data_IF_190580033850
#
_entry.id   IF_190580033850
#
_cell.length_a   1.000
_cell.length_b   1.000
_cell.length_c   1.000
_cell.angle_alpha   90.00
_cell.angle_beta   90.00
_cell.angle_gamma   90.00
#
_symmetry.space_group_name_H-M   'P 1'
#
loop_
_entity.id
_entity.type
_entity.pdbx_description
1 polymer ?
#
# COMPACT_ATOMS: atom_id res chain seq x y z
N UNK A 1 -39.50 9.08 -2.77
CA UNK A 1 -38.46 9.34 -3.84
C UNK A 1 -37.10 9.76 -2.70
N UNK A 2 -36.43 8.93 -1.31
CA UNK A 2 -35.74 9.41 -0.66
C UNK A 2 -34.31 8.77 -0.10
N UNK A 3 -34.47 7.61 -0.55
CA UNK A 3 -33.71 6.30 -0.29
C UNK A 3 -32.29 6.21 -0.85
N UNK A 4 -32.10 6.53 -1.86
CA UNK A 4 -30.95 6.38 -3.10
C UNK A 4 -29.87 7.07 -2.89
N UNK A 5 -29.93 8.17 -1.55
CA UNK A 5 -28.34 9.11 -2.02
C UNK A 5 -26.71 8.51 -1.54
N UNK A 6 -27.01 7.22 -0.55
CA UNK A 6 -25.91 6.58 0.19
C UNK A 6 -25.60 5.53 -0.90
N UNK A 7 -26.23 4.69 -1.39
CA UNK A 7 -25.87 3.84 -2.61
C UNK A 7 -25.80 4.43 -3.91
N UNK A 8 -26.29 5.52 -4.07
CA UNK A 8 -25.70 6.20 -5.27
C UNK A 8 -24.55 7.09 -5.78
N UNK A 9 -23.65 7.26 -4.40
CA UNK A 9 -22.94 8.47 -4.21
C UNK A 9 -21.98 7.68 -5.06
N UNK A 10 -21.45 6.12 -5.44
CA UNK A 10 -20.57 5.16 -6.10
C UNK A 10 -20.87 5.28 -7.85
N UNK A 11 -22.12 5.45 -7.71
CA UNK A 11 -22.83 5.66 -9.24
C UNK A 11 -22.04 7.19 -10.16
N UNK A 12 -23.16 7.96 -8.88
CA UNK A 12 -22.39 9.75 -9.31
C UNK A 12 -21.08 9.54 -9.18
N UNK A 13 -20.21 9.41 -8.66
CA UNK A 13 -18.92 9.99 -9.15
C UNK A 13 -18.56 9.10 -9.85
N UNK A 14 -18.96 8.14 -10.60
CA UNK A 14 -18.90 7.11 -11.38
C UNK A 14 -18.57 7.65 -12.56
N UNK A 15 -20.11 8.43 -12.69
CA UNK A 15 -20.42 8.84 -14.38
C UNK A 15 -20.10 10.47 -13.69
N UNK A 16 -19.85 11.31 -13.46
CA UNK A 16 -19.11 12.27 -12.64
C UNK A 16 -17.60 12.49 -13.68
N UNK A 17 -16.88 11.25 -13.53
CA UNK A 17 -15.68 11.10 -13.66
C UNK A 17 -15.63 10.25 -14.92
N UNK A 18 -16.22 10.01 -15.61
CA UNK A 18 -16.73 9.41 -16.76
C UNK A 18 -16.99 10.66 -18.32
N UNK A 19 -17.92 11.74 -17.24
CA UNK A 19 -17.94 12.52 -18.03
C UNK A 19 -17.21 13.85 -17.85
N UNK A 20 -16.28 13.81 -16.89
CA UNK A 20 -14.88 14.90 -16.94
C UNK A 20 -13.93 14.11 -17.62
N UNK A 21 -13.84 12.53 -17.62
CA UNK A 21 -12.84 11.84 -18.82
C UNK A 21 -12.86 12.60 -20.18
N UNK A 22 -11.68 14.01 -20.37
CA UNK A 22 -11.10 13.88 -21.21
C UNK A 22 -10.61 12.67 -22.24
N UNK A 23 -10.10 13.21 -23.60
CA UNK A 23 -9.64 12.68 -23.84
C UNK A 23 -8.16 12.14 -23.39
N UNK A 24 -7.90 10.72 -22.71
CA UNK A 24 -6.64 10.54 -22.30
C UNK A 24 -5.54 10.65 -23.05
N UNK A 25 -4.83 11.42 -23.23
CA UNK A 25 -3.81 11.98 -23.72
C UNK A 25 -2.51 10.51 -23.35
N UNK A 26 -2.50 9.36 -23.76
CA UNK A 26 -1.41 9.13 -23.97
C UNK A 26 -0.04 9.92 -24.15
N UNK A 27 0.47 10.24 -23.01
CA UNK A 27 1.99 11.19 -22.80
C UNK A 27 2.82 10.13 -23.50
N UNK A 28 2.55 10.55 -25.01
CA UNK A 28 4.18 9.94 -25.61
C UNK A 28 5.40 10.85 -25.76
N UNK A 29 5.27 11.92 -25.02
CA UNK A 29 6.36 12.60 -24.63
C UNK A 29 6.54 13.87 -23.27
N UNK A 30 7.56 13.14 -22.56
CA UNK A 30 7.85 13.76 -21.55
C UNK A 30 9.29 14.28 -21.24
N UNK A 31 9.57 15.29 -20.07
CA UNK A 31 10.67 15.83 -19.93
C UNK A 31 11.93 15.10 -19.57
N UNK A 32 13.01 14.84 -19.79
CA UNK A 32 14.35 14.58 -19.10
C UNK A 32 14.25 15.27 -17.52
N UNK A 33 15.07 14.36 -17.28
CA UNK A 33 16.11 15.46 -15.95
C UNK A 33 17.06 16.37 -16.41
N UNK A 34 17.45 16.82 -17.28
CA UNK A 34 17.88 17.40 -18.07
C UNK A 34 16.97 18.78 -18.58
N UNK A 35 15.87 18.48 -18.48
CA UNK A 35 14.65 19.72 -19.19
C UNK A 35 14.07 19.29 -20.82
N UNK A 36 15.03 18.10 -21.04
CA UNK A 36 15.13 17.64 -22.90
C UNK A 36 13.49 17.20 -22.78
N UNK A 37 12.72 17.18 -24.02
CA UNK A 37 11.32 16.91 -24.35
C UNK A 37 12.03 14.99 -25.26
N UNK A 38 11.59 14.08 -24.13
CA UNK A 38 11.62 12.58 -24.78
C UNK A 38 10.81 12.23 -25.29
N UNK A 39 10.88 11.84 -26.23
CA UNK A 39 9.60 11.58 -27.45
C UNK A 39 9.40 9.75 -27.88
N UNK A 40 10.12 9.12 -27.24
CA UNK A 40 10.58 7.73 -27.89
C UNK A 40 10.02 6.82 -26.55
N UNK A 41 9.45 6.06 -26.75
CA UNK A 41 8.74 4.89 -25.51
C UNK A 41 9.45 4.64 -24.54
N UNK A 42 10.92 3.85 -25.50
CA UNK A 42 11.79 3.66 -24.44
C UNK A 42 12.22 4.75 -23.84
N UNK A 43 12.76 5.75 -23.62
CA UNK A 43 13.17 7.00 -23.24
C UNK A 43 12.38 7.64 -22.16
N UNK A 44 10.90 7.47 -22.29
CA UNK A 44 9.97 7.86 -21.39
C UNK A 44 9.34 6.69 -20.42
N UNK A 45 9.88 5.57 -21.03
CA UNK A 45 9.84 4.53 -19.90
C UNK A 45 10.93 4.15 -19.10
N UNK A 46 12.12 4.50 -19.62
CA UNK A 46 13.27 4.53 -18.67
C UNK A 46 13.30 5.61 -17.63
N UNK A 47 12.71 6.60 -18.12
CA UNK A 47 13.13 8.25 -17.47
C UNK A 47 11.70 8.16 -16.60
N UNK A 48 10.68 7.12 -16.83
CA UNK A 48 9.46 6.86 -15.46
C UNK A 48 10.62 5.74 -14.69
N UNK A 49 11.17 5.01 -14.97
CA UNK A 49 12.76 3.87 -14.08
C UNK A 49 12.89 4.96 -13.15
N UNK A 50 13.55 5.59 -13.91
CA UNK A 50 14.62 6.66 -12.90
C UNK A 50 13.76 7.50 -11.74
N UNK A 51 12.62 8.23 -12.43
CA UNK A 51 12.26 8.51 -11.72
C UNK A 51 11.59 8.12 -10.08
N UNK A 52 11.05 7.10 -10.34
CA UNK A 52 10.68 6.12 -9.13
C UNK A 52 11.82 5.16 -8.48
N UNK A 53 12.55 5.20 -9.15
CA UNK A 53 14.19 4.54 -8.45
C UNK A 53 14.54 5.92 -7.53
N UNK A 54 14.34 7.00 -7.72
CA UNK A 54 15.16 7.94 -6.75
C UNK A 54 13.88 8.40 -6.30
N UNK A 55 13.04 8.25 -6.19
CA UNK A 55 11.94 8.38 -5.10
C UNK A 55 11.71 7.00 -4.24
N UNK A 56 12.28 6.27 -4.88
CA UNK A 56 11.75 4.65 -3.81
C UNK A 56 13.34 4.66 -3.21
N UNK A 57 14.22 5.26 -3.31
CA UNK A 57 16.09 5.39 -2.75
C UNK A 57 16.40 6.59 -2.77
N UNK A 58 16.03 7.05 -2.19
CA UNK A 58 16.65 8.72 -1.21
C UNK A 58 17.99 8.19 -0.50
N UNK A 59 18.53 8.75 -0.96
CA UNK A 59 20.61 9.16 -0.59
C UNK A 59 20.72 8.78 0.85
N UNK A 60 20.02 9.36 1.68
CA UNK A 60 20.22 10.24 3.27
C UNK A 60 19.05 8.61 3.95
N UNK A 61 19.02 7.26 3.34
CA UNK A 61 18.12 6.35 4.12
C UNK A 61 19.60 5.81 5.19
N UNK A 62 19.68 5.64 6.27
CA UNK A 62 20.54 4.88 7.36
C UNK A 62 20.29 3.62 7.06
N UNK A 63 21.13 2.71 6.85
CA UNK A 63 21.49 1.06 6.58
C UNK A 63 21.52 1.09 8.36
N UNK A 64 20.43 0.50 8.74
CA UNK A 64 20.57 -0.23 9.70
C UNK A 64 19.97 -1.47 9.92
N UNK A 65 21.66 -2.03 10.64
CA UNK A 65 21.33 -3.62 10.19
C UNK A 65 20.74 -4.55 11.28
N UNK A 66 20.29 -5.88 10.35
CA UNK A 66 19.62 -6.94 11.62
C UNK A 66 18.41 -7.06 11.95
N UNK A 67 17.80 -7.75 11.61
CA UNK A 67 16.93 -8.77 12.47
C UNK A 67 17.17 -9.27 12.79
N UNK A 68 17.04 -8.97 14.57
CA UNK A 68 17.20 -9.38 15.87
C UNK A 68 17.47 -11.35 15.82
N UNK A 69 17.91 -12.16 16.51
CA UNK A 69 18.13 -13.14 16.47
C UNK A 69 16.36 -14.11 16.45
N UNK A 70 15.95 -15.38 15.49
CA UNK A 70 14.82 -16.03 14.92
C UNK A 70 15.02 -16.14 16.36
N UNK A 71 13.39 -16.29 16.59
CA UNK A 71 12.66 -16.72 17.91
C UNK A 71 12.77 -18.16 17.38
N UNK A 72 13.25 -19.35 18.28
CA UNK A 72 12.97 -21.09 17.77
C UNK A 72 11.82 -21.28 17.87
N UNK A 73 10.92 -20.69 18.59
CA UNK A 73 9.26 -21.00 19.16
C UNK A 73 8.35 -20.55 17.54
N UNK A 74 8.15 -21.60 17.27
CA UNK A 74 7.07 -21.73 15.89
C UNK A 74 5.82 -21.39 16.44
N UNK A 75 5.61 -20.17 15.84
CA UNK A 75 4.14 -19.43 15.83
C UNK A 75 3.54 -20.21 15.72
N UNK A 76 2.23 -19.99 15.69
CA UNK A 76 0.92 -20.98 14.97
C UNK A 76 1.05 -21.02 13.84
N UNK A 77 0.54 -22.04 13.13
CA UNK A 77 0.52 -22.08 11.73
C UNK A 77 -0.60 -21.39 11.39
N UNK A 78 -0.47 -20.36 9.55
CA UNK A 78 -1.54 -20.17 8.68
C UNK A 78 -2.82 -20.72 8.70
N UNK A 79 -3.80 -20.57 9.42
CA UNK A 79 -5.07 -21.66 9.05
C UNK A 79 -5.50 -21.34 7.81
N UNK A 80 -6.23 -21.80 7.24
CA UNK A 80 -7.69 -22.20 6.30
C UNK A 80 -8.24 -20.91 6.42
N UNK A 81 -8.66 -20.81 7.92
CA UNK A 81 -9.80 -20.07 7.91
C UNK A 81 -9.41 -18.36 7.63
N UNK A 82 -8.05 -18.20 7.98
CA UNK A 82 -7.25 -16.73 7.84
C UNK A 82 -7.20 -16.81 6.59
N UNK A 83 -6.75 -17.71 5.71
CA UNK A 83 -6.76 -17.59 4.25
C UNK A 83 -8.10 -17.34 3.52
N UNK A 84 -9.09 -17.90 3.72
CA UNK A 84 -10.39 -17.58 3.34
C UNK A 84 -11.00 -16.37 3.53
N UNK A 85 -10.85 -16.11 4.90
CA UNK A 85 -11.08 -14.49 4.88
C UNK A 85 -10.28 -13.41 4.31
N UNK A 86 -9.49 -13.54 4.15
CA UNK A 86 -7.96 -12.82 3.25
C UNK A 86 -9.31 -12.80 1.76
N UNK A 87 -9.01 -13.77 1.38
CA UNK A 87 -9.51 -13.82 -0.05
C UNK A 87 -10.84 -13.36 -0.31
N UNK A 88 -11.53 -13.99 0.49
CA UNK A 88 -13.33 -13.40 0.80
C UNK A 88 -13.24 -11.56 0.75
N UNK A 89 -12.56 -11.10 1.46
CA UNK A 89 -12.40 -9.54 0.93
C UNK A 89 -11.64 -9.03 0.10
N UNK A 90 -10.96 -9.58 -0.66
CA UNK A 90 -10.24 -9.06 -1.71
C UNK A 90 -10.96 -8.23 -2.56
N UNK A 91 -10.66 -7.30 -3.43
CA UNK A 91 -11.96 -6.57 -4.04
C UNK A 91 -11.78 -7.48 -5.85
N UNK A 92 -13.10 -7.59 -5.86
CA UNK A 92 -12.92 -7.45 -7.76
C UNK A 92 -12.35 -6.39 -8.43
N UNK A 93 -12.15 -6.99 -10.18
CA UNK A 93 -11.90 -6.08 -10.81
C UNK A 93 -10.64 -4.76 -10.45
N UNK A 94 -9.95 -5.30 -9.75
CA UNK A 94 -8.76 -4.72 -9.54
C UNK A 94 -7.91 -5.36 -10.83
N UNK A 95 -6.37 -4.23 -11.25
CA UNK A 95 -5.42 -5.03 -11.94
C UNK A 95 -4.96 -5.76 -11.16
N UNK A 96 -4.05 -6.64 -12.00
CA UNK A 96 -3.09 -8.23 -11.55
C UNK A 96 -1.81 -7.35 -11.05
N UNK A 97 -0.37 -7.92 -10.41
CA UNK A 97 1.04 -7.58 -10.38
C UNK A 97 1.71 -8.39 -11.58
N UNK A 98 2.48 -8.80 -11.32
CA UNK A 98 3.61 -9.56 -12.82
C UNK A 98 3.21 -10.69 -12.50
N UNK A 99 2.23 -11.26 -11.73
CA UNK A 99 2.29 -12.59 -11.49
C UNK A 99 0.40 -12.70 -12.73
N UNK A 100 0.36 -11.83 -13.08
CA UNK A 100 -1.28 -11.43 -13.56
C UNK A 100 -2.22 -12.50 -13.36
N UNK A 101 -2.44 -12.73 -12.11
CA UNK A 101 -3.05 -13.73 -11.56
C UNK A 101 -4.26 -11.95 -11.29
N UNK A 102 -6.12 -12.37 -11.43
CA UNK A 102 -6.69 -11.34 -10.57
C UNK A 102 -7.54 -11.91 -9.51
N UNK A 103 -8.14 -10.99 -8.63
CA UNK A 103 -8.76 -11.20 -7.88
C UNK A 103 -10.06 -12.26 -7.99
N UNK A 104 -10.66 -12.39 -9.15
CA UNK A 104 -11.34 -13.24 -9.31
C UNK A 104 -11.02 -14.86 -9.50
N UNK A 105 -9.72 -14.91 -9.80
CA UNK A 105 -9.46 -16.23 -9.88
C UNK A 105 -9.47 -17.11 -8.56
N UNK A 106 -8.35 -16.20 -7.42
CA UNK A 106 -8.65 -16.70 -6.05
C UNK A 106 -9.72 -16.70 -5.40
N UNK A 107 -11.20 -15.79 -5.94
CA UNK A 107 -12.60 -15.79 -5.32
C UNK A 107 -13.02 -17.01 -5.87
N UNK A 108 -12.80 -17.73 -6.85
CA UNK A 108 -13.04 -18.92 -7.49
C UNK A 108 -13.08 -20.41 -7.21
N UNK A 109 -11.53 -20.01 -6.25
CA UNK A 109 -10.97 -21.52 -5.46
C UNK A 109 -11.96 -22.34 -4.71
N UNK A 110 -12.06 -23.44 -4.94
CA UNK A 110 -12.41 -24.42 -4.37
C UNK A 110 -11.70 -24.89 -3.02
N UNK A 111 -12.08 -26.02 -1.98
CA UNK A 111 -11.58 -26.56 -0.81
C UNK A 111 -10.17 -26.70 -0.98
N UNK A 112 -10.17 -27.20 -2.06
CA UNK A 112 -8.61 -27.82 -2.90
C UNK A 112 -7.49 -26.58 -3.10
N UNK A 113 -8.16 -25.52 -3.67
CA UNK A 113 -7.56 -24.68 -3.87
C UNK A 113 -7.22 -23.84 -3.11
N UNK A 114 -7.86 -23.46 -2.47
CA UNK A 114 -7.55 -22.78 -0.90
C UNK A 114 -6.51 -23.42 0.16
N UNK A 115 -6.68 -24.69 -0.21
CA UNK A 115 -5.82 -25.63 0.56
C UNK A 115 -4.17 -25.22 -0.07
N UNK A 116 -4.26 -25.53 -1.29
CA UNK A 116 -2.74 -25.23 -1.93
C UNK A 116 -2.49 -23.88 -1.70
N UNK A 117 -3.29 -23.07 -1.53
CA UNK A 117 -2.80 -20.98 -1.21
C UNK A 117 -2.67 -21.48 0.47
N UNK A 118 -3.04 -22.01 0.81
CA UNK A 118 -2.96 -21.79 2.86
C UNK A 118 -1.62 -22.74 2.69
N UNK A 119 -0.87 -23.81 1.97
CA UNK A 119 -0.41 -24.85 2.07
C UNK A 119 1.30 -23.67 1.52
N UNK A 120 1.21 -22.87 0.74
CA UNK A 120 1.90 -21.80 0.34
C UNK A 120 2.58 -20.69 1.35
N UNK A 121 1.24 -20.03 1.91
CA UNK A 121 1.64 -19.38 3.08
C UNK A 121 1.92 -19.42 3.99
N UNK A 122 2.25 -21.05 4.56
CA UNK A 122 2.65 -21.82 5.51
C UNK A 122 4.10 -21.86 5.53
N UNK A 123 3.99 -22.04 3.61
CA UNK A 123 5.53 -22.54 2.96
C UNK A 123 6.59 -21.14 3.75
N UNK A 124 5.89 -20.02 3.26
CA UNK A 124 6.39 -19.23 3.38
C UNK A 124 6.90 -18.35 4.82
N UNK A 125 5.56 -18.62 5.70
CA UNK A 125 5.93 -18.47 7.46
C UNK A 125 6.91 -19.60 7.69
N UNK A 126 6.75 -20.68 7.77
CA UNK A 126 8.24 -21.32 8.54
C UNK A 126 9.33 -21.18 7.51
N UNK A 127 9.77 -20.73 6.47
CA UNK A 127 10.83 -20.54 5.50
C UNK A 127 11.67 -19.28 6.09
N UNK A 128 10.57 -18.42 6.13
CA UNK A 128 10.98 -16.78 6.28
C UNK A 128 11.29 -16.48 5.00
N UNK A 129 10.75 -17.18 3.73
CA UNK A 129 10.83 -16.47 2.82
C UNK A 129 9.80 -16.42 1.46
N UNK A 130 9.90 -15.78 0.89
CA UNK A 130 8.73 -15.65 -0.55
C UNK A 130 8.63 -15.54 -1.67
N UNK A 131 8.42 -16.19 -2.70
CA UNK A 131 8.69 -15.98 -4.23
C UNK A 131 9.10 -14.70 -4.37
N UNK A 132 10.18 -14.70 -5.49
CA UNK A 132 10.21 -13.26 -6.05
C UNK A 132 8.83 -12.02 -6.57
N UNK A 133 7.97 -13.03 -7.37
CA UNK A 133 6.93 -12.32 -7.37
C UNK A 133 6.09 -11.43 -6.53
N UNK A 134 6.32 -12.52 -5.57
CA UNK A 134 5.91 -11.43 -4.02
C UNK A 134 7.00 -10.52 -3.41
N UNK A 135 7.61 -10.53 -3.86
CA UNK A 135 8.62 -8.97 -3.84
C UNK A 135 8.52 -7.97 -4.41
N UNK A 136 7.95 -8.56 -5.68
CA UNK A 136 8.14 -7.66 -7.01
C UNK A 136 7.02 -6.93 -7.13
N UNK A 137 6.98 -5.29 -7.56
CA UNK A 137 6.00 -4.03 -7.64
C UNK A 137 6.10 -3.79 -9.05
N UNK A 138 4.95 -3.90 -9.37
CA UNK A 138 4.40 -3.25 -10.82
C UNK A 138 4.01 -1.37 -10.77
N UNK A 139 4.73 -1.11 -10.97
CA UNK A 139 4.68 0.87 -10.86
C UNK A 139 3.73 1.24 -12.21
N UNK A 140 2.78 1.86 -11.58
CA UNK A 140 1.68 2.35 -12.71
C UNK A 140 1.30 3.82 -12.50
N UNK A 141 2.06 4.62 -12.75
CA UNK A 141 1.89 6.16 -12.80
C UNK A 141 0.66 6.32 -12.97
N UNK A 142 -0.49 7.32 -12.16
CA UNK A 142 -1.46 8.00 -12.21
C UNK A 142 -1.84 9.31 -12.28
N UNK A 143 -1.59 10.17 -13.49
CA UNK A 143 -2.02 11.88 -13.50
C UNK A 143 -2.89 12.49 -12.38
N UNK A 144 -1.89 13.36 -11.10
CA UNK A 144 -2.57 13.99 -10.06
C UNK A 144 -3.05 15.31 -10.99
N UNK A 145 -2.18 16.26 -11.53
CA UNK A 145 -2.92 17.49 -11.35
C UNK A 145 -1.17 17.92 -12.15
N UNK A 146 -1.39 18.90 -13.02
CA UNK A 146 -0.16 19.92 -13.37
C UNK A 146 0.05 19.82 -15.00
N UNK A 147 1.48 19.68 -15.02
CA UNK A 147 1.82 19.29 -16.58
C UNK A 147 1.88 18.06 -16.64
N UNK A 148 1.36 17.50 -17.93
CA UNK A 148 1.29 16.17 -17.71
C UNK A 148 3.05 15.16 -18.02
N UNK A 149 3.29 16.21 -18.54
CA UNK A 149 5.41 16.16 -19.43
C UNK A 149 6.08 15.75 -17.72
N UNK A 150 5.88 16.34 -16.69
CA UNK A 150 6.74 15.84 -15.61
C UNK A 150 6.11 14.99 -14.79
N UNK A 151 7.27 14.46 -14.19
CA UNK A 151 6.65 13.21 -13.74
C UNK A 151 6.21 13.10 -12.42
N UNK A 152 7.09 14.24 -11.37
CA UNK A 152 6.24 14.69 -10.01
C UNK A 152 4.68 15.31 -10.27
N UNK A 153 4.26 14.81 -11.06
CA UNK A 153 2.96 15.31 -11.04
C UNK A 153 1.55 13.81 -11.54
N UNK A 154 2.43 13.16 -11.15
CA UNK A 154 1.91 11.51 -11.02
C UNK A 154 1.86 11.12 -9.40
N UNK A 155 1.06 10.36 -9.10
CA UNK A 155 0.76 9.36 -8.42
C UNK A 155 1.09 7.87 -8.46
N UNK A 156 2.75 7.26 -8.19
CA UNK A 156 2.96 6.06 -8.20
C UNK A 156 1.88 4.96 -7.59
N UNK A 157 0.55 4.29 -8.45
CA UNK A 157 0.56 2.54 -8.05
C UNK A 157 0.77 1.76 -7.63
N UNK A 158 1.70 1.12 -6.89
CA UNK A 158 1.95 -0.13 -7.02
C UNK A 158 1.20 -1.80 -6.93
N UNK A 159 1.43 -2.12 -7.85
CA UNK A 159 0.86 -3.34 -7.99
C UNK A 159 0.94 -4.25 -7.52
N UNK A 160 1.04 -5.21 -6.65
CA UNK A 160 1.79 -6.68 -5.93
C UNK A 160 0.85 -7.96 -6.26
N UNK A 161 1.92 -8.84 -6.43
CA UNK A 161 1.15 -10.43 -6.61
C UNK A 161 -0.07 -10.31 -5.54
N UNK A 162 -1.06 -11.28 -6.14
CA UNK A 162 -2.36 -11.73 -5.63
C UNK A 162 -1.54 -12.65 -4.50
N UNK A 163 -1.30 -13.95 -4.51
CA UNK A 163 -0.32 -14.55 -3.21
C UNK A 163 -0.23 -13.53 -2.08
N UNK A 164 0.88 -12.93 -2.83
CA UNK A 164 1.50 -12.24 -1.58
C UNK A 164 0.69 -10.57 -0.98
N UNK A 165 -0.51 -10.45 -1.60
CA UNK A 165 -1.18 -9.72 -0.76
C UNK A 165 -2.06 -10.65 -0.16
N UNK A 166 -2.50 -11.60 -0.60
CA UNK A 166 -3.15 -12.60 0.55
C UNK A 166 -2.13 -12.97 1.55
N UNK A 167 -0.80 -13.22 1.72
CA UNK A 167 -0.25 -13.85 2.95
C UNK A 167 0.29 -12.70 3.63
N UNK A 168 0.49 -11.01 3.02
CA UNK A 168 0.20 -10.14 4.00
C UNK A 168 -0.96 -10.00 4.30
N UNK A 169 -2.10 -10.18 3.62
CA UNK A 169 -3.20 -9.93 4.03
C UNK A 169 -3.76 -10.16 5.84
N UNK A 170 -2.93 -11.82 5.73
CA UNK A 170 -3.05 -12.71 6.99
C UNK A 170 -1.71 -12.24 7.64
N UNK A 171 -1.06 -11.79 7.73
CA UNK A 171 0.13 -11.57 8.52
C UNK A 171 -0.34 -9.58 9.19
N UNK A 172 -1.25 -8.82 8.58
CA UNK A 172 -1.52 -7.89 8.75
C UNK A 172 -3.20 -7.82 9.98
N UNK A 173 -3.63 -8.96 9.76
CA UNK A 173 -4.32 -9.48 10.67
C UNK A 173 -3.88 -9.69 12.12
N UNK A 174 -3.14 -10.54 12.09
CA UNK A 174 -1.88 -10.92 12.93
C UNK A 174 -1.19 -9.90 13.75
N UNK A 175 -0.63 -9.14 13.20
CA UNK A 175 -0.19 -7.47 13.85
C UNK A 175 -1.67 -7.14 14.41
N UNK A 176 -2.44 -6.73 13.79
CA UNK A 176 -3.29 -5.20 14.38
C UNK A 176 -4.35 -6.30 15.47
N UNK A 177 -4.32 -7.18 15.93
CA UNK A 177 -4.92 -8.03 16.93
C UNK A 177 -3.93 -7.84 17.98
N UNK A 178 -2.08 -7.39 17.73
CA UNK A 178 -1.57 -7.22 19.28
C UNK A 178 -1.49 -5.78 19.00
N UNK A 179 -1.48 -5.15 18.07
CA UNK A 179 -1.18 -3.35 17.78
C UNK A 179 -2.62 -2.49 18.42
N UNK A 180 -3.72 -2.79 17.88
CA UNK A 180 -5.25 -2.10 17.94
C UNK A 180 -5.23 -1.72 19.49
N UNK A 181 -5.07 -2.67 20.43
CA UNK A 181 -5.51 -2.36 21.84
C UNK A 181 -4.88 -1.21 22.52
N UNK A 182 -3.04 -1.10 21.79
CA UNK A 182 -1.92 -0.22 22.13
C UNK A 182 -2.21 1.58 21.49
N UNK A 183 -2.91 1.51 20.30
CA UNK A 183 -3.16 2.52 19.27
C UNK A 183 -4.14 3.50 20.33
N UNK A 184 -3.41 4.82 20.42
CA UNK A 184 -4.10 5.76 21.12
C UNK A 184 -5.57 6.33 20.69
N UNK A 185 -6.61 6.60 21.23
CA UNK A 185 -7.61 7.31 21.11
C UNK A 185 -8.27 7.75 19.85
N UNK A 186 -7.27 9.14 19.92
CA UNK A 186 -7.13 10.12 18.72
C UNK A 186 -6.12 9.61 17.76
N UNK A 187 -5.69 8.39 17.22
CA UNK A 187 -5.59 7.89 16.30
C UNK A 187 -7.11 7.36 15.83
N UNK A 188 -7.48 8.09 14.34
CA UNK A 188 -8.44 7.30 13.46
C UNK A 188 -8.35 7.01 12.27
N UNK A 189 -7.34 7.19 11.63
CA UNK A 189 -6.73 6.85 10.32
C UNK A 189 -6.49 5.48 10.46
N UNK A 190 -6.94 4.63 9.23
CA UNK A 190 -6.37 3.11 9.28
C UNK A 190 -6.99 1.95 10.29
N UNK A 191 -8.09 2.63 11.22
CA UNK A 191 -8.63 2.05 11.77
C UNK A 191 -10.07 1.39 11.57
N UNK A 192 -10.59 0.11 11.88
CA UNK A 192 -11.63 -0.77 11.48
C UNK A 192 -13.28 0.66 12.76
N UNK A 193 -13.84 0.93 12.16
CA UNK A 193 -15.32 1.50 12.83
C UNK A 193 -14.98 2.93 13.30
N UNK A 194 -13.35 3.47 12.55
CA UNK A 194 -13.62 4.81 13.02
C UNK A 194 -13.37 5.49 11.15
N UNK A 195 -13.81 7.06 11.62
CA UNK A 195 -13.38 7.63 10.70
C UNK A 195 -13.71 9.28 10.47
N UNK A 196 -13.47 9.97 9.82
CA UNK A 196 -13.27 11.49 9.24
C UNK A 196 -14.17 12.29 10.13
N UNK A 197 -15.45 11.35 10.16
CA UNK A 197 -16.27 11.98 11.17
C UNK A 197 -16.52 12.52 12.06
N UNK A 198 -16.14 11.26 12.81
CA UNK A 198 -15.80 11.37 14.71
C UNK A 198 -14.57 12.29 14.85
N UNK A 199 -13.55 12.90 13.83
CA UNK A 199 -12.44 13.30 14.57
C UNK A 199 -13.14 14.73 13.90
N UNK A 200 -14.02 15.09 13.09
CA UNK A 200 -14.74 16.45 12.91
C UNK A 200 -15.55 16.73 14.46
N UNK A 201 -15.86 15.50 14.58
CA UNK A 201 -17.06 15.92 16.19
C UNK A 201 -16.09 16.14 17.38
N UNK A 202 -15.10 15.29 16.85
CA UNK A 202 -14.22 15.51 18.53
C UNK A 202 -13.56 17.12 18.20
N UNK A 203 -13.51 17.51 17.02
CA UNK A 203 -13.01 18.88 16.43
C UNK A 203 -14.11 20.02 16.93
N UNK A 204 -15.42 19.69 16.58
CA UNK A 204 -16.00 20.69 16.38
C UNK A 204 -16.60 20.74 18.25
N UNK A 205 -16.31 19.08 19.43
CA UNK A 205 -16.34 19.52 20.75
C UNK A 205 -15.77 20.84 21.12
N UNK A 206 -14.51 20.49 20.67
CA UNK A 206 -13.65 21.30 21.08
C UNK A 206 -13.79 22.66 21.45
N UNK A 207 -13.98 22.95 20.01
CA UNK A 207 -14.18 24.50 19.63
C UNK A 207 -15.23 25.33 19.94
N UNK A 208 -16.49 24.29 20.35
CA UNK A 208 -17.62 24.59 21.00
C UNK A 208 -17.65 25.00 22.64
N UNK A 209 -17.00 24.12 23.14
CA UNK A 209 -16.26 24.08 24.90
C UNK A 209 -15.37 25.44 24.69
N UNK A 210 -14.43 25.38 23.88
CA UNK A 210 -13.83 26.75 24.47
C UNK A 210 -14.32 28.26 23.99
N UNK A 211 -15.65 28.20 22.96
CA UNK A 211 -16.02 29.47 22.60
C UNK A 211 -17.33 29.62 24.06
N UNK A 212 -18.01 28.04 24.64
CA UNK A 212 -18.64 28.53 25.82
C UNK A 212 -17.73 29.35 27.25
N UNK A 213 -16.16 28.87 26.74
CA UNK A 213 -15.70 29.44 28.43
C UNK A 213 -14.62 30.60 27.71
N UNK A 214 -15.15 31.02 26.63
CA UNK A 214 -13.97 32.56 26.09
C UNK A 214 -12.45 31.73 26.19
N UNK A 215 -12.41 30.85 25.77
CA UNK A 215 -10.79 30.27 26.22
C UNK A 215 -10.45 30.78 23.90
N UNK A 216 -9.13 31.11 24.14
CA UNK A 216 -8.83 31.09 22.82
C UNK A 216 -8.23 29.78 22.22
N UNK A 217 -8.79 29.28 21.05
CA UNK A 217 -7.77 28.40 20.67
C UNK A 217 -7.00 28.30 18.82
N UNK A 218 -6.03 27.70 19.40
CA UNK A 218 -5.08 27.74 17.98
C UNK A 218 -4.78 26.16 17.57
N UNK A 219 -5.12 26.11 16.50
CA UNK A 219 -4.65 24.71 15.52
C UNK A 219 -3.91 24.93 14.80
N UNK A 220 -3.04 23.75 14.56
CA UNK A 220 -1.88 23.40 13.98
C UNK A 220 -2.42 22.48 12.94
N UNK A 221 -2.10 22.31 11.69
CA UNK A 221 -2.48 21.22 11.04
C UNK A 221 -0.96 20.95 10.41
N UNK A 222 -0.89 19.64 10.16
CA UNK A 222 0.71 19.23 9.72
C UNK A 222 0.41 18.14 8.59
N UNK A 223 0.83 18.41 7.63
CA UNK A 223 0.78 16.88 6.38
C UNK A 223 2.24 16.81 6.31
N UNK A 224 2.41 15.36 6.10
CA UNK A 224 3.70 15.25 5.63
C UNK A 224 3.94 14.68 3.60
N UNK A 225 4.77 15.43 3.58
CA UNK A 225 4.83 15.10 2.04
C UNK A 225 5.38 13.44 1.65
N UNK A 226 4.41 12.78 1.00
CA UNK A 226 4.47 11.95 0.52
C UNK A 226 5.35 10.27 1.47
N UNK A 227 4.88 10.52 2.91
CA UNK A 227 4.82 9.83 3.78
C UNK A 227 5.42 8.50 3.76
N UNK A 228 4.11 7.84 3.39
CA UNK A 228 4.53 6.07 2.57
C UNK A 228 6.00 5.88 2.17
N UNK A 229 6.52 6.83 1.06
CA UNK A 229 7.20 6.91 0.32
C UNK A 229 8.78 6.78 1.17
N UNK A 230 8.36 7.50 2.13
CA UNK A 230 9.87 8.10 2.84
C UNK A 230 10.30 8.00 4.48
N UNK A 231 9.34 6.31 4.47
CA UNK A 231 9.33 5.87 5.80
C UNK A 231 10.69 4.95 5.82
N UNK A 232 11.99 5.01 6.33
CA UNK A 232 12.95 3.86 6.77
C UNK A 232 12.44 2.73 7.30
N UNK A 233 13.31 1.56 6.63
CA UNK A 233 12.35 0.05 7.16
C UNK A 233 13.12 -0.19 8.79
N UNK A 234 14.10 0.11 9.00
CA UNK A 234 14.41 0.05 10.33
C UNK A 234 13.92 0.41 11.42
N UNK A 235 13.37 1.85 10.94
CA UNK A 235 12.51 2.51 11.72
C UNK A 235 11.09 1.43 12.33
N UNK A 236 10.60 1.11 11.13
CA UNK A 236 9.37 0.04 11.06
C UNK A 236 9.68 -1.35 12.18
N UNK A 237 10.64 -1.90 11.86
CA UNK A 237 10.94 -2.61 12.71
C UNK A 237 10.86 -2.67 14.43
N UNK A 238 11.75 -1.31 14.50
CA UNK A 238 12.04 -1.20 15.83
C UNK A 238 10.44 -0.67 16.74
N UNK A 239 9.31 -0.10 15.70
CA UNK A 239 7.98 0.13 16.50
C UNK A 239 7.47 -1.09 16.31
N UNK A 240 7.38 -1.80 15.07
CA UNK A 240 6.68 -2.96 15.67
C UNK A 240 7.09 -3.85 16.91
N UNK A 241 8.67 -3.99 17.05
CA UNK A 241 9.30 -4.53 18.40
C UNK A 241 8.55 -3.50 19.66
N UNK A 242 8.23 -2.36 19.82
CA UNK A 242 7.54 -1.64 20.91
C UNK A 242 6.33 -1.90 21.25
N UNK A 243 5.59 -2.16 20.15
CA UNK A 243 4.04 -2.59 20.23
C UNK A 243 3.78 -3.99 21.20
N UNK A 244 4.77 -5.08 20.89
CA UNK A 244 5.08 -6.52 21.09
C UNK A 244 4.43 -7.05 20.37
N UNK A 245 5.00 -6.79 19.05
CA UNK A 245 4.80 -7.66 18.04
C UNK A 245 5.91 -9.07 18.16
N UNK A 246 5.83 -9.91 18.02
CA UNK A 246 7.19 -10.86 17.96
C UNK A 246 7.93 -10.72 17.03
N UNK A 247 9.39 -11.19 16.81
CA UNK A 247 10.31 -10.93 16.30
C UNK A 247 9.97 -12.17 14.98
N UNK A 248 9.40 -13.36 15.16
CA UNK A 248 8.42 -14.38 14.59
C UNK A 248 7.79 -13.71 13.10
N UNK A 249 6.94 -13.20 14.08
CA UNK A 249 5.91 -12.21 12.85
C UNK A 249 6.60 -10.95 12.17
N UNK A 250 7.53 -10.66 13.13
CA UNK A 250 8.66 -9.63 12.66
C UNK A 250 9.32 -9.89 11.25
N UNK A 251 9.52 -11.01 11.55
CA UNK A 251 10.55 -11.99 10.45
C UNK A 251 9.27 -11.83 9.01
N UNK A 252 8.59 -12.45 9.09
CA UNK A 252 7.49 -12.95 8.58
C UNK A 252 7.06 -11.63 7.49
N UNK A 253 6.75 -10.39 8.25
CA UNK A 253 6.30 -9.35 7.32
C UNK A 253 7.47 -8.83 6.73
N UNK A 254 8.62 -9.27 7.71
CA UNK A 254 10.25 -8.85 6.76
C UNK A 254 10.57 -9.52 5.40
N UNK A 255 10.31 -10.73 5.58
CA UNK A 255 10.79 -11.63 4.22
C UNK A 255 9.68 -11.05 2.84
N UNK A 256 8.44 -10.23 3.20
CA UNK A 256 7.95 -9.76 1.89
C UNK A 256 8.96 -8.07 1.53
N UNK A 257 9.81 -7.78 2.04
CA UNK A 257 10.79 -6.66 2.09
C UNK A 257 12.38 -7.01 1.49
N UNK A 258 12.58 -8.24 2.10
CA UNK A 258 13.96 -8.57 1.95
C UNK A 258 14.96 -8.11 0.64
N UNK A 259 14.04 -8.68 -0.85
CA UNK A 259 14.57 -8.36 -1.67
C UNK A 259 13.68 -7.76 -2.65
N UNK A 260 13.02 -6.79 -2.37
CA UNK A 260 11.90 -5.92 -3.04
C UNK A 260 12.48 -5.20 -3.92
N UNK A 261 12.00 -5.43 -5.54
CA UNK A 261 12.32 -4.47 -6.57
C UNK A 261 10.89 -4.23 -7.02
N UNK A 262 10.88 -2.92 -8.42
CA UNK A 262 9.74 -2.57 -8.90
C UNK A 262 10.50 -2.32 -10.46
N UNK A 263 9.44 -2.25 -11.20
CA UNK A 263 9.41 -1.59 -12.37
C UNK A 263 8.07 -0.74 -12.47
N UNK A 264 8.32 0.03 -13.58
CA UNK A 264 7.15 1.20 -14.10
C UNK A 264 6.67 0.28 -14.97
N UNK A 265 5.32 0.24 -15.50
CA UNK A 265 4.22 -0.35 -16.18
C UNK A 265 3.42 0.89 -17.22
N UNK A 266 4.32 1.50 -18.39
CA UNK A 266 3.11 2.50 -18.80
C UNK A 266 2.91 1.82 -20.26
N UNK A 267 1.05 1.88 -20.32
CA UNK A 267 0.85 1.89 -22.31
C UNK A 267 1.33 0.40 -22.49
N UNK A 268 1.45 -0.70 -22.05
CA UNK A 268 2.14 -2.08 -22.02
C UNK A 268 2.54 -2.20 -21.86
N UNK A 269 3.90 -1.42 -21.74
CA UNK A 269 5.88 -1.48 -21.99
C UNK A 269 6.03 -1.25 -20.35
N UNK A 270 7.08 -2.08 -20.31
CA UNK A 270 7.67 -2.26 -18.67
C UNK A 270 9.24 -1.43 -18.53
N UNK A 271 9.41 -0.93 -17.87
CA UNK A 271 10.64 -0.19 -17.60
C UNK A 271 11.95 -1.40 -16.54
N UNK A 272 13.33 -1.33 -17.20
CA UNK A 272 14.17 -2.29 -16.18
C UNK A 272 13.80 -2.64 -14.50
N UNK A 273 13.85 -3.52 -13.86
CA UNK A 273 13.37 -3.69 -12.92
C UNK A 273 14.65 -2.74 -11.84
N UNK A 274 14.17 -2.20 -10.82
CA UNK A 274 15.06 -1.75 -10.03
C UNK A 274 14.92 -1.76 -8.02
N UNK A 275 15.68 -1.81 -7.35
CA UNK A 275 15.69 -2.56 -6.41
C UNK A 275 15.15 -1.20 -5.48
N UNK A 276 14.12 -1.77 -3.97
CA UNK A 276 13.45 -0.39 -3.46
C UNK A 276 13.87 -1.05 -1.98
N UNK A 277 14.73 0.61 -1.64
CA UNK A 277 14.76 0.26 0.07
C UNK A 277 14.16 1.47 0.47
N UNK A 278 13.20 2.09 0.44
CA UNK A 278 12.26 2.72 0.84
C UNK A 278 11.31 2.67 0.47
N UNK A 279 10.11 2.14 1.34
CA UNK A 279 8.56 1.82 0.43
C UNK A 279 7.56 1.10 1.68
N UNK A 280 6.62 1.87 1.95
CA UNK A 280 5.87 1.00 3.33
C UNK A 280 4.89 0.93 2.73
N UNK A 281 4.46 0.48 1.68
CA UNK A 281 3.25 0.54 0.32
C UNK A 281 3.12 -0.86 -0.18
N UNK A 282 3.95 -1.56 0.29
CA UNK A 282 4.09 -3.21 -0.14
C UNK A 282 3.56 -4.08 1.08
N UNK A 283 3.11 -3.59 1.99
CA UNK A 283 2.38 -4.29 2.72
C UNK A 283 0.82 -4.22 2.69
N UNK A 284 0.28 -5.11 2.34
CA UNK A 284 -1.02 -5.45 3.02
C UNK A 284 -1.74 -4.54 3.97
N UNK A 285 -0.91 -4.28 5.22
CA UNK A 285 -0.76 -3.46 5.75
C UNK A 285 -0.98 -2.12 5.89
N UNK A 286 -0.50 -1.40 4.53
CA UNK A 286 -0.83 0.11 4.51
C UNK A 286 -2.40 -0.04 3.08
N UNK A 287 -1.93 -0.95 2.12
CA UNK A 287 -2.40 -1.36 1.22
C UNK A 287 -4.40 -1.36 1.05
N UNK A 288 -5.02 -1.81 2.31
CA UNK A 288 -6.18 -2.29 2.37
C UNK A 288 -6.94 -0.73 2.28
N UNK A 289 -5.95 0.67 1.90
CA UNK A 289 -6.83 1.73 1.94
C UNK A 289 -6.50 2.83 0.57
N UNK A 290 -5.95 2.06 0.05
CA UNK A 290 -5.68 2.74 -1.41
C UNK A 290 -6.71 2.29 -2.34
N UNK A 291 -7.33 2.22 -2.48
CA UNK A 291 -8.07 1.89 -3.85
C UNK A 291 -9.67 2.12 -3.52
#
# INVERSE_FOLDING_TARGET
METDFRTASKRFWTTIRHLRRGKQCTVNTMYGADGALLTSTRDVVDRWGEYFEDLLNPTDTPSNQEAGPRDPRVGSPISRAEVAEVVKKLLGGRAPGVDEIRPEFLKALDVVGLSWLTRLCNIAWTSGAVPLDCQTGVVVPLFKKGDQRVCSNYRGITLLSLPGKVYSGVLERRVRRIVEPRIQEEQCGFRPGRGTVDQLYTLSRVLEGSWEFAQPVHMCFVDLEKAFDRVPRGFLWGVLREYGVSNLLIGAVHSLYDRSQSLVRIAGSKSKSFPVRVDSARAALCHRFCS
#
